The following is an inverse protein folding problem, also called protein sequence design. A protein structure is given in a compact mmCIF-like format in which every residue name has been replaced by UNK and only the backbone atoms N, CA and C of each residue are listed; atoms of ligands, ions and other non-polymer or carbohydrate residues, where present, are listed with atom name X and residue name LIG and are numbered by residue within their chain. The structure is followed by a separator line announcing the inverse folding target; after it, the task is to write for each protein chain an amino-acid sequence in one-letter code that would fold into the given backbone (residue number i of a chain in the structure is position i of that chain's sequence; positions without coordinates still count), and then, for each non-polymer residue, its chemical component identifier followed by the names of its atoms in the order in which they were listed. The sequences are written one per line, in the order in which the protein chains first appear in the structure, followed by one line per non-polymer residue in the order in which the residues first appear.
data_IF_375016898051
#
_entry.id   IF_375016898051
#
_cell.length_a   1.000
_cell.length_b   1.000
_cell.length_c   1.000
_cell.angle_alpha   90.00
_cell.angle_beta   90.00
_cell.angle_gamma   90.00
#
_symmetry.space_group_name_H-M   'P 1'
#
loop_
_entity.id
_entity.type
_entity.pdbx_description
1 polymer ?
#
# COMPACT_ATOMS: atom_id res chain seq x y z
N UNK A 1 16.55 -5.39 -30.71
CA UNK A 1 15.15 -4.85 -30.02
C UNK A 1 15.63 -4.86 -28.50
N UNK A 2 15.84 -3.22 -27.87
CA UNK A 2 15.67 -3.67 -26.20
C UNK A 2 14.97 -4.27 -25.21
N UNK A 3 15.12 -4.77 -24.58
CA UNK A 3 14.10 -5.45 -23.17
C UNK A 3 12.79 -5.14 -23.05
N UNK A 4 11.67 -4.92 -23.17
CA UNK A 4 10.34 -4.94 -22.64
C UNK A 4 10.48 -4.01 -21.24
N UNK A 5 9.96 -2.94 -21.51
CA UNK A 5 10.03 -2.07 -20.10
C UNK A 5 9.19 -3.12 -19.43
N UNK A 6 9.57 -3.43 -17.69
CA UNK A 6 9.25 -3.92 -16.78
C UNK A 6 7.95 -2.88 -16.04
N UNK A 7 6.60 -3.73 -15.49
CA UNK A 7 5.63 -2.99 -14.98
C UNK A 7 6.20 -1.91 -14.12
N UNK A 8 7.11 -1.92 -13.06
CA UNK A 8 7.28 -1.06 -12.54
C UNK A 8 8.28 0.22 -12.99
N UNK A 9 9.08 -0.04 -14.29
CA UNK A 9 9.90 0.69 -14.70
C UNK A 9 8.59 2.16 -14.98
N UNK A 10 7.93 1.35 -15.88
CA UNK A 10 6.42 2.10 -16.13
C UNK A 10 6.02 2.83 -15.49
N UNK A 11 5.57 2.64 -14.23
CA UNK A 11 5.10 3.42 -12.84
C UNK A 11 5.88 4.28 -12.58
N UNK A 12 7.19 3.68 -12.30
CA UNK A 12 8.31 4.96 -12.04
C UNK A 12 8.32 6.11 -12.99
N UNK A 13 7.77 5.52 -14.13
CA UNK A 13 8.35 6.33 -15.03
C UNK A 13 7.41 7.24 -15.33
N UNK A 14 6.08 6.99 -14.88
CA UNK A 14 4.59 8.08 -15.09
C UNK A 14 4.54 8.98 -14.19
N UNK A 15 5.12 8.66 -12.40
CA UNK A 15 4.97 9.08 -11.82
C UNK A 15 6.29 10.43 -11.54
N UNK A 16 7.72 9.98 -11.92
CA UNK A 16 8.26 11.03 -12.66
C UNK A 16 8.00 12.11 -13.54
N UNK A 17 6.92 11.94 -14.45
CA UNK A 17 6.31 12.58 -15.18
C UNK A 17 5.35 13.93 -14.52
N UNK A 18 4.80 12.96 -13.51
CA UNK A 18 3.40 13.78 -12.69
C UNK A 18 3.97 14.40 -12.09
N UNK A 19 5.36 14.11 -11.24
CA UNK A 19 6.04 14.55 -10.38
C UNK A 19 6.86 16.06 -10.91
N UNK A 20 6.92 16.06 -12.32
CA UNK A 20 7.82 17.26 -12.79
C UNK A 20 6.69 18.19 -13.19
N UNK A 21 5.29 17.81 -13.27
CA UNK A 21 4.40 18.79 -13.91
C UNK A 21 3.91 19.23 -12.52
N UNK A 22 3.42 18.84 -11.65
CA UNK A 22 3.12 19.32 -10.43
C UNK A 22 4.43 20.44 -9.65
N UNK A 23 5.22 19.91 -10.08
CA UNK A 23 6.91 21.22 -9.47
C UNK A 23 6.77 22.06 -10.29
N UNK A 24 6.41 22.53 -11.69
CA UNK A 24 6.22 23.94 -12.45
C UNK A 24 5.21 25.00 -11.53
N UNK A 25 4.28 23.96 -10.78
CA UNK A 25 3.44 25.18 -10.44
C UNK A 25 3.79 25.85 -9.24
N UNK A 26 5.19 25.52 -8.01
CA UNK A 26 5.21 25.73 -6.89
C UNK A 26 6.90 26.19 -7.39
N UNK A 27 7.23 26.92 -5.98
CA UNK A 27 8.40 27.81 -5.68
C UNK A 27 9.92 26.81 -6.41
N UNK A 28 10.42 27.54 -7.17
CA UNK A 28 11.98 27.08 -7.63
C UNK A 28 12.66 25.93 -6.70
N UNK A 29 13.11 26.37 -5.46
CA UNK A 29 13.42 25.54 -4.37
C UNK A 29 12.46 24.86 -3.88
N UNK A 30 11.51 24.08 -4.03
CA UNK A 30 10.75 23.06 -3.77
C UNK A 30 11.81 21.83 -4.84
N UNK A 31 12.09 22.11 -5.73
CA UNK A 31 12.39 21.14 -7.01
C UNK A 31 13.56 20.85 -6.10
N UNK A 32 14.48 21.41 -5.96
CA UNK A 32 15.86 21.12 -5.14
C UNK A 32 15.39 20.22 -3.69
N UNK A 33 14.52 20.12 -3.17
CA UNK A 33 14.37 19.84 -2.20
C UNK A 33 13.93 18.34 -2.67
N UNK A 34 13.04 18.06 -3.74
CA UNK A 34 12.63 16.69 -4.24
C UNK A 34 13.60 16.79 -4.59
N UNK A 35 14.98 17.34 -5.37
CA UNK A 35 16.22 16.64 -6.01
C UNK A 35 17.15 15.67 -4.68
N UNK A 36 17.00 16.67 -3.96
CA UNK A 36 18.03 16.07 -2.42
C UNK A 36 16.80 14.81 -1.67
N UNK A 37 15.77 14.65 -1.85
CA UNK A 37 14.81 13.44 -1.35
C UNK A 37 15.14 12.52 -2.50
N UNK A 38 15.11 12.48 -3.62
CA UNK A 38 15.02 11.56 -4.78
C UNK A 38 16.21 10.44 -4.48
N UNK A 39 17.15 10.40 -3.91
CA UNK A 39 18.18 9.06 -3.46
C UNK A 39 17.55 8.25 -2.39
N UNK A 40 17.19 8.73 -1.48
CA UNK A 40 16.03 8.08 -0.15
C UNK A 40 14.77 7.44 -0.28
N UNK A 41 13.74 8.23 -1.14
CA UNK A 41 12.53 7.74 -0.97
C UNK A 41 11.85 7.16 -2.69
N UNK A 42 11.33 6.69 -2.28
CA UNK A 42 9.97 6.12 -3.93
C UNK A 42 9.33 7.54 -4.71
N UNK A 43 9.51 7.25 -5.73
CA UNK A 43 8.63 8.09 -6.90
C UNK A 43 7.51 8.36 -6.15
N UNK A 44 6.43 7.06 -5.54
CA UNK A 44 5.09 7.84 -4.77
C UNK A 44 5.66 8.56 -3.63
N UNK A 45 6.25 8.71 -3.12
CA UNK A 45 6.44 8.68 -1.76
C UNK A 45 6.94 10.61 -2.19
N UNK A 46 7.67 10.90 -3.08
CA UNK A 46 7.90 12.06 -3.45
C UNK A 46 6.70 12.50 -4.21
N UNK A 47 5.91 12.17 -5.39
CA UNK A 47 4.80 12.43 -5.80
C UNK A 47 3.51 12.59 -4.73
N UNK A 48 3.50 12.29 -3.25
CA UNK A 48 2.79 12.28 -2.49
C UNK A 48 2.85 13.67 -1.70
N UNK A 49 4.40 13.92 -1.53
CA UNK A 49 4.99 14.91 -1.32
C UNK A 49 4.64 16.38 -1.57
N UNK A 50 4.99 15.89 -3.24
CA UNK A 50 4.47 17.15 -3.95
C UNK A 50 2.80 18.08 -3.87
N UNK A 51 1.94 16.90 -4.05
CA UNK A 51 0.71 17.15 -3.82
C UNK A 51 0.53 17.92 -2.34
N UNK A 52 0.75 17.33 -1.27
CA UNK A 52 1.13 17.74 -0.07
C UNK A 52 1.65 19.48 0.01
N UNK A 53 3.04 19.67 -0.48
CA UNK A 53 3.71 21.26 -0.47
C UNK A 53 2.49 21.84 -1.32
N UNK A 54 2.03 21.34 -2.17
CA UNK A 54 0.69 22.32 -3.33
C UNK A 54 -0.01 22.49 -2.46
N UNK A 55 -0.89 21.80 -1.59
CA UNK A 55 -1.84 22.24 -0.61
C UNK A 55 -1.34 23.09 0.43
N UNK A 56 -0.31 23.13 0.82
CA UNK A 56 0.22 24.18 2.12
C UNK A 56 0.63 25.39 1.23
N UNK A 57 1.34 25.47 -0.03
CA UNK A 57 1.53 26.77 -0.49
C UNK A 57 0.20 27.32 -0.95
N UNK A 58 -0.97 26.61 -1.49
CA UNK A 58 -2.53 27.18 -1.85
C UNK A 58 -2.92 27.84 -0.28
N UNK A 59 -2.72 26.68 1.25
CA UNK A 59 -3.02 27.49 2.22
C UNK A 59 -2.42 29.00 2.11
N UNK A 60 -1.06 28.87 2.10
CA UNK A 60 -0.66 30.24 2.21
C UNK A 60 -1.18 31.76 1.23
N UNK A 61 -1.57 31.21 -0.03
CA UNK A 61 -2.40 32.03 -0.74
C UNK A 61 -4.08 32.55 -0.34
N UNK A 62 -4.50 31.13 0.17
CA UNK A 62 -5.53 31.72 0.72
C UNK A 62 -5.75 32.53 2.14
N UNK A 63 -5.06 32.12 2.94
CA UNK A 63 -5.11 32.50 4.47
C UNK A 63 -4.26 33.22 5.06
N UNK A 64 -3.27 33.68 3.90
CA UNK A 64 -2.28 34.69 4.46
C UNK A 64 -2.30 36.29 3.39
N UNK A 65 -3.01 37.25 4.03
CA UNK A 65 -2.71 38.32 2.96
C UNK A 65 -2.20 39.02 2.51
N UNK A 66 -1.11 39.09 3.11
CA UNK A 66 0.46 39.32 2.43
C UNK A 66 1.01 38.58 0.88
N UNK A 67 0.30 37.18 0.91
CA UNK A 67 0.88 36.45 0.01
C UNK A 67 -0.10 36.04 -1.01
N UNK A 68 -1.33 36.43 -0.91
CA UNK A 68 -2.55 36.25 -1.52
C UNK A 68 -2.93 36.86 -2.94
N UNK A 69 -1.82 37.63 -3.16
CA UNK A 69 -2.05 38.59 -4.17
C UNK A 69 -0.74 38.04 -5.51
N UNK A 70 0.56 37.00 -4.53
CA UNK A 70 1.26 36.32 -5.03
C UNK A 70 1.47 35.72 -5.84
N UNK A 71 2.20 35.00 -6.88
CA UNK A 71 1.62 33.59 -7.33
C UNK A 71 2.59 32.60 -6.60
N UNK A 72 2.05 31.31 -6.89
CA UNK A 72 2.86 30.75 -6.03
C UNK A 72 4.32 30.20 -6.33
N UNK A 73 4.31 30.12 -7.65
CA UNK A 73 5.75 30.02 -7.78
C UNK A 73 7.04 31.16 -6.68
N UNK A 74 6.54 32.55 -6.72
CA UNK A 74 6.85 33.60 -6.35
C UNK A 74 7.14 33.76 -4.83
N UNK A 75 6.22 32.80 -3.93
CA UNK A 75 6.32 32.51 -2.51
C UNK A 75 7.66 32.11 -2.11
N UNK A 76 8.64 33.47 -1.27
CA UNK A 76 10.62 33.24 -1.21
C UNK A 76 10.56 32.65 0.07
N UNK A 77 11.97 32.30 0.13
CA UNK A 77 12.27 31.67 1.71
C UNK A 77 11.86 32.42 2.70
N UNK A 78 12.24 34.46 2.47
CA UNK A 78 11.65 35.09 3.38
C UNK A 78 10.44 34.85 3.85
N UNK A 79 9.72 34.78 2.69
CA UNK A 79 8.20 34.44 3.05
C UNK A 79 7.69 33.59 4.02
N UNK A 80 8.44 32.51 3.90
CA UNK A 80 8.47 31.04 4.69
C UNK A 80 9.40 31.25 6.10
N UNK A 81 10.21 31.96 6.39
CA UNK A 81 11.27 32.56 7.70
C UNK A 81 10.34 33.18 8.22
N UNK A 82 9.51 34.13 7.71
CA UNK A 82 8.08 35.18 8.93
C UNK A 82 7.14 34.10 9.65
N UNK A 83 6.81 33.11 8.68
CA UNK A 83 6.08 31.89 9.80
C UNK A 83 6.46 31.58 11.07
N UNK A 84 5.54 31.55 11.71
CA UNK A 84 5.28 31.01 13.18
C UNK A 84 4.81 29.73 13.42
N UNK A 85 4.88 29.09 14.77
CA UNK A 85 4.06 27.85 14.94
C UNK A 85 2.88 27.81 14.90
N UNK A 86 1.99 29.14 15.31
CA UNK A 86 0.60 29.34 14.78
C UNK A 86 0.32 29.13 12.94
N UNK A 87 0.72 29.86 12.23
CA UNK A 87 -0.03 29.81 11.28
C UNK A 87 0.30 28.11 10.71
N UNK A 88 1.09 27.35 11.18
CA UNK A 88 1.49 25.49 10.92
C UNK A 88 -0.11 24.81 11.24
N UNK A 89 -0.55 25.70 13.00
CA UNK A 89 -1.37 24.93 13.89
C UNK A 89 -2.91 25.51 12.90
N UNK A 90 -2.55 26.86 12.26
CA UNK A 90 -4.22 27.03 11.64
C UNK A 90 -4.18 26.17 9.87
N UNK A 91 -2.52 25.37 9.72
CA UNK A 91 -2.57 24.43 8.31
C UNK A 91 -3.27 23.73 8.81
N UNK A 92 -2.81 23.01 10.39
CA UNK A 92 -3.59 21.81 10.45
C UNK A 92 -4.88 21.91 10.72
N UNK A 93 -5.04 22.84 11.11
CA UNK A 93 -6.90 23.33 10.83
C UNK A 93 -7.56 23.22 9.77
N UNK A 94 -7.21 24.09 8.52
CA UNK A 94 -7.63 24.17 7.33
C UNK A 94 -7.34 22.65 6.53
N UNK A 95 -6.75 21.36 6.56
CA UNK A 95 -6.39 20.42 6.35
C UNK A 95 -7.75 19.42 6.87
N UNK A 96 -8.49 20.00 8.16
CA UNK A 96 -9.57 18.95 8.46
C UNK A 96 -10.55 19.85 7.27
N UNK A 97 -10.73 20.91 6.60
CA UNK A 97 -11.65 20.74 5.54
C UNK A 97 -11.30 22.06 4.64
N UNK A 98 -11.27 21.78 3.17
CA UNK A 98 -10.53 22.84 2.58
C UNK A 98 -10.81 22.54 1.25
N UNK A 99 -11.03 23.56 -0.01
CA UNK A 99 -11.36 23.33 -1.21
C UNK A 99 -10.06 22.99 -2.18
N UNK A 100 -10.26 21.99 -2.92
CA UNK A 100 -9.61 21.26 -3.87
C UNK A 100 -9.27 22.20 -4.91
N UNK A 101 -8.55 21.77 -6.18
CA UNK A 101 -8.16 22.81 -7.44
C UNK A 101 -9.57 22.99 -7.82
N UNK A 102 -10.32 21.96 -8.02
CA UNK A 102 -11.59 21.63 -8.66
C UNK A 102 -12.67 22.55 -7.90
N UNK A 103 -12.29 23.09 -6.72
CA UNK A 103 -13.23 23.57 -5.78
C UNK A 103 -14.22 23.05 -5.06
N UNK A 104 -14.29 21.56 -5.43
CA UNK A 104 -14.67 20.70 -4.66
C UNK A 104 -14.13 20.54 -2.89
N UNK A 105 -14.96 20.90 -2.10
CA UNK A 105 -14.64 19.98 -0.60
C UNK A 105 -13.94 18.98 -0.14
N UNK A 106 -12.82 18.65 0.19
CA UNK A 106 -11.57 17.63 0.20
C UNK A 106 -11.73 17.65 2.49
N UNK A 107 -11.56 16.55 2.85
CA UNK A 107 -10.97 16.42 3.91
C UNK A 107 -10.15 15.32 4.08
N UNK A 108 -9.52 15.60 5.24
CA UNK A 108 -8.30 14.66 5.67
C UNK A 108 -8.51 13.62 7.22
N UNK A 109 -8.99 12.64 6.96
CA UNK A 109 -8.63 11.93 8.56
C UNK A 109 -6.98 12.06 9.30
N UNK A 110 -6.96 11.62 10.53
CA UNK A 110 -5.82 12.16 11.71
C UNK A 110 -4.43 11.76 10.79
N UNK A 111 -4.85 10.95 10.20
CA UNK A 111 -3.92 10.22 9.20
C UNK A 111 -3.28 10.67 8.22
N UNK A 112 -4.10 11.23 7.26
CA UNK A 112 -4.12 12.13 6.57
C UNK A 112 -3.09 13.27 6.72
N UNK A 113 -3.75 14.08 8.02
CA UNK A 113 -3.15 15.43 8.11
C UNK A 113 -1.52 14.96 8.86
N UNK A 114 -1.18 14.16 9.74
CA UNK A 114 -0.01 13.82 10.69
C UNK A 114 0.89 13.74 9.07
N UNK A 115 0.49 13.03 8.02
CA UNK A 115 0.95 12.65 6.95
C UNK A 115 1.44 13.94 6.47
N UNK A 116 0.57 14.80 5.91
CA UNK A 116 0.95 16.32 5.34
C UNK A 116 1.76 17.19 6.48
N UNK A 117 2.09 16.89 7.88
CA UNK A 117 2.49 17.51 8.66
C UNK A 117 4.01 17.31 8.80
N UNK A 118 4.28 15.27 8.45
CA UNK A 118 5.47 15.00 8.45
C UNK A 118 5.99 15.60 6.83
N UNK A 119 5.36 15.82 5.89
CA UNK A 119 6.36 16.30 4.53
C UNK A 119 6.55 17.68 4.78
N UNK A 120 5.81 18.56 5.69
CA UNK A 120 5.93 19.89 5.75
C UNK A 120 7.16 20.03 6.72
N UNK A 121 6.84 19.41 7.74
CA UNK A 121 8.68 19.29 8.53
C UNK A 121 9.86 18.51 8.26
N UNK A 122 9.27 17.75 6.69
CA UNK A 122 11.04 17.34 6.15
C UNK A 122 10.94 18.73 5.13
N UNK A 123 10.34 18.97 4.81
CA UNK A 123 10.67 19.90 3.85
C UNK A 123 10.95 21.22 4.67
N UNK A 124 10.93 22.04 5.88
CA UNK A 124 11.45 22.79 6.45
C UNK A 124 13.07 22.30 7.50
N UNK A 125 13.24 20.94 7.54
CA UNK A 125 14.04 20.54 7.81
C UNK A 125 15.38 20.38 6.79
N UNK A 126 14.49 20.41 5.38
CA UNK A 126 15.87 20.87 4.58
C UNK A 126 16.13 22.13 4.27
N UNK A 127 15.09 22.79 4.32
CA UNK A 127 15.59 24.54 4.09
C UNK A 127 16.47 24.66 5.56
N UNK A 128 16.39 24.77 6.56
CA UNK A 128 17.38 24.57 7.52
C UNK A 128 18.36 23.61 7.48
N UNK A 129 18.58 22.59 7.14
CA UNK A 129 20.15 21.84 6.97
C UNK A 129 21.02 22.32 6.35
N UNK A 130 20.05 23.27 4.48
CA UNK A 130 20.27 24.04 3.72
C UNK A 130 21.27 25.42 4.29
N UNK A 131 20.61 25.96 5.54
CA UNK A 131 20.46 27.13 6.64
C UNK A 131 20.28 28.30 5.50
N UNK A 132 19.12 28.17 4.55
CA UNK A 132 17.94 28.93 3.85
C UNK A 132 17.24 29.68 5.30
N UNK A 133 16.51 28.28 6.16
CA UNK A 133 16.23 28.85 7.10
C UNK A 133 16.97 28.53 8.59
N UNK A 134 16.92 29.93 9.21
CA UNK A 134 17.38 29.72 11.22
C UNK A 134 17.07 28.59 11.87
N UNK A 135 15.65 28.28 11.91
CA UNK A 135 15.02 27.44 12.68
C UNK A 135 13.64 26.61 11.34
N UNK A 136 13.45 25.64 12.45
CA UNK A 136 12.26 24.66 12.12
C UNK A 136 11.18 24.95 13.40
N UNK A 137 10.17 25.83 12.61
CA UNK A 137 9.00 26.44 13.84
C UNK A 137 7.74 24.96 13.65
N UNK A 138 7.79 24.17 12.65
CA UNK A 138 6.77 23.02 12.13
C UNK A 138 7.38 21.62 13.22
N UNK A 139 8.54 22.04 13.93
CA UNK A 139 8.85 20.87 15.12
C UNK A 139 8.01 21.05 16.57
N UNK A 140 7.97 22.40 16.30
CA UNK A 140 6.97 22.96 17.38
C UNK A 140 5.58 23.09 17.47
N UNK A 141 5.10 22.21 16.41
CA UNK A 141 3.87 21.33 16.41
C UNK A 141 3.30 20.55 16.50
N UNK A 142 2.72 19.78 17.63
CA UNK A 142 2.03 18.66 17.79
C UNK A 142 1.72 18.09 16.54
N UNK A 143 1.81 16.93 16.51
CA UNK A 143 1.41 15.99 15.24
C UNK A 143 -0.25 15.36 16.04
N UNK A 144 -0.97 15.25 14.74
CA UNK A 144 -2.29 14.42 14.88
C UNK A 144 -1.98 12.96 16.09
N UNK A 145 -2.31 12.76 16.95
CA UNK A 145 -2.21 11.56 17.93
C UNK A 145 -3.31 10.35 17.03
N UNK A 146 -2.30 9.33 16.82
CA UNK A 146 -2.70 8.50 15.70
C UNK A 146 -3.41 7.66 16.77
N UNK A 147 -4.42 6.76 16.99
CA UNK A 147 -4.76 5.91 17.35
C UNK A 147 -4.38 4.74 16.78
N UNK A 148 -4.00 3.79 17.84
CA UNK A 148 -3.44 2.59 17.35
C UNK A 148 -5.12 1.85 16.64
N UNK A 149 -5.36 1.16 15.53
CA UNK A 149 -6.59 0.70 15.24
C UNK A 149 -6.20 -1.05 15.44
N UNK A 150 -7.68 -2.05 15.50
CA UNK A 150 -7.07 -3.85 16.04
C UNK A 150 -7.26 -3.42 14.41
N UNK A 151 -6.10 -4.80 14.12
CA UNK A 151 -5.55 -5.30 12.98
C UNK A 151 -7.28 -6.00 12.73
N UNK A 152 -7.63 -6.21 11.54
CA UNK A 152 -8.68 -6.58 10.97
C UNK A 152 -8.44 -7.79 10.28
N UNK A 153 -8.66 -9.02 10.24
CA UNK A 153 -7.75 -10.00 9.73
C UNK A 153 -9.79 -11.21 9.31
N UNK A 154 -9.32 -12.08 8.46
CA UNK A 154 -10.29 -13.34 8.37
C UNK A 154 -10.02 -14.25 9.62
N UNK A 155 -10.90 -14.78 9.79
CA UNK A 155 -10.99 -16.03 11.28
C UNK A 155 -10.67 -17.30 10.04
N UNK A 156 -10.09 -18.76 10.14
CA UNK A 156 -10.22 -20.15 9.37
C UNK A 156 -10.96 -20.24 8.77
N UNK A 157 -12.66 -19.89 9.28
CA UNK A 157 -13.85 -20.55 8.55
C UNK A 157 -14.31 -19.29 7.45
N UNK A 158 -13.78 -18.35 7.82
CA UNK A 158 -14.03 -16.92 6.82
C UNK A 158 -13.00 -17.18 5.68
N UNK A 159 -12.17 -17.60 6.02
CA UNK A 159 -10.84 -17.97 4.58
C UNK A 159 -11.83 -18.92 3.67
N UNK A 160 -12.09 -20.62 4.00
CA UNK A 160 -12.75 -21.56 3.46
C UNK A 160 -14.14 -20.82 2.87
N UNK A 161 -14.82 -20.16 3.72
CA UNK A 161 -15.86 -19.28 3.01
C UNK A 161 -15.87 -18.39 1.90
N UNK A 162 -14.67 -17.74 1.68
CA UNK A 162 -14.35 -16.81 1.11
C UNK A 162 -14.23 -17.63 -0.42
N UNK A 163 -13.30 -18.28 0.06
CA UNK A 163 -12.76 -19.45 -1.31
C UNK A 163 -13.83 -20.35 -1.95
N UNK A 164 -14.69 -20.34 -1.10
CA UNK A 164 -16.07 -21.38 -1.74
C UNK A 164 -17.27 -20.68 -2.35
N UNK A 165 -17.26 -19.26 -1.21
CA UNK A 165 -18.49 -18.31 -2.21
C UNK A 165 -18.15 -17.99 -3.48
N UNK A 166 -16.66 -17.61 -3.57
CA UNK A 166 -16.22 -17.14 -5.24
C UNK A 166 -16.19 -18.50 -6.26
N UNK A 167 -16.22 -19.91 -5.85
CA UNK A 167 -16.24 -20.62 -6.68
C UNK A 167 -17.39 -21.48 -6.96
N UNK A 168 -18.50 -20.54 -5.82
CA UNK A 168 -20.03 -20.98 -6.04
C UNK A 168 -20.86 -19.24 -6.48
N UNK A 169 -20.04 -18.22 -6.44
CA UNK A 169 -20.55 -16.99 -7.12
C UNK A 169 -21.55 -17.34 -8.02
N UNK A 170 -21.56 -17.57 -9.22
CA UNK A 170 -22.16 -18.29 -10.33
C UNK A 170 -23.70 -18.63 -9.88
N UNK A 171 -23.90 -19.39 -9.28
CA UNK A 171 -25.18 -19.91 -8.91
C UNK A 171 -26.28 -18.49 -8.73
N UNK A 172 -25.89 -17.78 -8.38
CA UNK A 172 -26.91 -16.39 -8.29
C UNK A 172 -26.69 -15.44 -8.90
N UNK A 173 -26.15 -15.95 -10.40
CA UNK A 173 -26.00 -15.16 -10.89
C UNK A 173 -26.61 -15.34 -12.77
N UNK A 174 -27.09 -14.50 -13.59
CA UNK A 174 -27.73 -15.00 -14.87
C UNK A 174 -27.62 -13.59 -15.70
N UNK A 175 -27.88 -13.98 -17.24
CA UNK A 175 -26.61 -13.44 -18.20
C UNK A 175 -25.39 -13.02 -18.24
N UNK A 176 -25.35 -11.59 -18.52
CA UNK A 176 -24.55 -11.30 -18.85
C UNK A 176 -23.41 -11.06 -17.66
N UNK A 177 -23.86 -10.98 -16.49
CA UNK A 177 -22.78 -11.18 -15.17
C UNK A 177 -22.48 -12.88 -15.37
N UNK A 178 -23.01 -13.47 -15.35
CA UNK A 178 -22.58 -15.03 -15.02
C UNK A 178 -21.56 -15.34 -16.32
N UNK A 179 -21.53 -14.60 -17.49
CA UNK A 179 -20.46 -14.91 -18.56
C UNK A 179 -19.36 -13.99 -17.87
N UNK A 180 -19.53 -12.91 -17.32
CA UNK A 180 -18.31 -12.72 -17.25
C UNK A 180 -17.65 -13.18 -15.84
N UNK A 181 -18.72 -13.75 -15.27
CA UNK A 181 -18.51 -14.65 -13.91
C UNK A 181 -17.21 -15.73 -14.18
N UNK A 182 -17.85 -16.30 -15.26
CA UNK A 182 -17.29 -17.78 -15.35
C UNK A 182 -15.63 -17.45 -16.88
N UNK A 183 -15.93 -16.05 -17.31
CA UNK A 183 -14.38 -15.96 -17.39
C UNK A 183 -13.17 -15.50 -16.76
N UNK A 184 -13.79 -15.06 -15.15
CA UNK A 184 -13.32 -14.31 -14.69
C UNK A 184 -12.98 -15.40 -13.34
N UNK A 185 -13.63 -16.06 -12.88
CA UNK A 185 -13.74 -16.96 -11.57
C UNK A 185 -12.27 -17.60 -11.24
N UNK A 186 -11.72 -18.03 -12.24
CA UNK A 186 -9.86 -18.73 -12.22
C UNK A 186 -9.31 -17.71 -11.43
N UNK A 187 -9.39 -16.75 -12.55
CA UNK A 187 -8.56 -15.66 -11.89
C UNK A 187 -8.76 -15.12 -10.26
N UNK A 188 -9.73 -14.80 -9.87
CA UNK A 188 -10.36 -14.00 -9.33
C UNK A 188 -9.93 -15.02 -7.77
N UNK A 189 -9.91 -16.63 -8.02
CA UNK A 189 -9.78 -17.35 -7.16
C UNK A 189 -7.93 -17.47 -6.82
N UNK A 190 -7.04 -17.54 -8.29
CA UNK A 190 -5.56 -17.94 -8.20
C UNK A 190 -5.26 -16.10 -7.14
N UNK A 191 -6.06 -15.30 -7.33
CA UNK A 191 -5.12 -13.95 -7.01
C UNK A 191 -5.95 -14.21 -5.19
N UNK A 192 -6.88 -14.44 -4.94
CA UNK A 192 -7.21 -14.95 -3.74
C UNK A 192 -6.45 -15.97 -3.31
N UNK A 193 -6.93 -16.72 -3.68
CA UNK A 193 -5.41 -18.03 -2.87
C UNK A 193 -3.74 -17.51 -2.50
N UNK A 194 -3.46 -16.87 -3.54
CA UNK A 194 -2.38 -16.47 -3.80
C UNK A 194 -2.08 -15.49 -2.72
N UNK A 195 -3.05 -14.66 -2.65
CA UNK A 195 -2.86 -13.10 -1.21
C UNK A 195 -2.92 -14.12 0.21
N UNK A 196 -3.56 -15.10 -0.10
CA UNK A 196 -3.94 -16.03 1.47
C UNK A 196 -2.84 -17.23 2.03
N UNK A 197 -2.16 -17.82 0.68
CA UNK A 197 -1.03 -18.34 0.51
C UNK A 197 0.61 -17.93 0.61
N UNK A 198 0.50 -17.32 0.63
CA UNK A 198 2.12 -16.67 0.40
C UNK A 198 2.01 -15.28 1.61
N UNK A 199 0.98 -14.37 1.17
CA UNK A 199 1.05 -13.09 1.91
C UNK A 199 1.74 -12.25 1.16
N UNK A 200 2.07 -11.86 -0.25
CA UNK A 200 2.76 -11.03 -1.26
C UNK A 200 1.65 -9.72 -1.37
N UNK A 201 2.16 -8.57 -1.56
CA UNK A 201 1.58 -7.46 -1.52
C UNK A 201 0.88 -7.56 -2.67
N UNK A 202 -0.10 -6.46 -2.85
CA UNK A 202 -0.90 -6.06 -3.66
C UNK A 202 -0.27 -5.87 -5.22
N UNK A 203 0.69 -4.58 -5.37
CA UNK A 203 1.69 -3.96 -5.45
C UNK A 203 2.22 -5.32 -6.48
N UNK A 204 3.29 -5.73 -5.28
CA UNK A 204 3.61 -7.46 -5.70
C UNK A 204 2.87 -8.19 -6.76
N UNK A 205 1.64 -8.87 -6.66
CA UNK A 205 0.65 -9.25 -7.34
C UNK A 205 0.82 -9.20 -8.64
N UNK A 206 0.30 -7.71 -8.62
CA UNK A 206 -0.49 -7.08 -9.99
C UNK A 206 0.97 -7.26 -10.55
N UNK A 207 2.25 -6.95 -10.10
CA UNK A 207 3.73 -6.51 -11.02
C UNK A 207 3.89 -7.71 -11.53
N UNK A 208 3.32 -9.38 -11.12
CA UNK A 208 3.74 -10.29 -11.82
C UNK A 208 3.62 -10.88 -13.17
N UNK A 209 5.05 -11.79 -13.42
CA UNK A 209 4.66 -12.14 -15.26
C UNK A 209 4.51 -13.45 -14.97
N UNK A 210 4.67 -14.18 -16.24
CA UNK A 210 3.96 -15.46 -16.14
C UNK A 210 4.99 -16.38 -16.15
N UNK A 211 6.91 -15.43 -16.71
CA UNK A 211 7.39 -15.78 -15.83
C UNK A 211 8.74 -15.77 -14.80
N UNK A 212 7.61 -15.23 -14.00
CA UNK A 212 7.95 -15.12 -12.24
C UNK A 212 8.05 -16.36 -11.18
N UNK A 213 6.82 -17.29 -12.39
CA UNK A 213 6.58 -18.17 -11.34
C UNK A 213 7.79 -19.52 -12.12
N UNK A 214 8.09 -19.84 -10.96
CA UNK A 214 8.61 -21.62 -10.85
C UNK A 214 7.80 -22.86 -10.52
N UNK A 215 6.88 -23.30 -11.04
CA UNK A 215 6.45 -24.59 -10.67
C UNK A 215 7.34 -26.11 -10.35
N UNK A 216 8.14 -25.65 -10.69
CA UNK A 216 9.18 -26.91 -10.16
C UNK A 216 9.91 -26.57 -8.56
N UNK A 217 10.06 -25.38 -8.69
CA UNK A 217 10.22 -25.19 -7.45
C UNK A 217 9.19 -24.75 -6.19
N UNK A 218 7.89 -24.06 -6.58
CA UNK A 218 7.11 -23.66 -6.34
C UNK A 218 7.05 -22.33 -5.34
N UNK A 219 7.98 -21.60 -6.21
CA UNK A 219 8.48 -20.54 -6.09
C UNK A 219 7.75 -19.33 -6.92
N UNK A 220 7.67 -17.88 -6.64
CA UNK A 220 7.60 -16.96 -7.27
C UNK A 220 8.41 -15.60 -6.99
N UNK A 221 9.11 -15.24 -8.07
CA UNK A 221 10.17 -14.42 -7.97
C UNK A 221 9.48 -12.80 -8.30
N UNK A 222 9.65 -12.08 -7.01
CA UNK A 222 9.04 -11.08 -6.96
C UNK A 222 9.95 -9.64 -6.44
N UNK A 223 9.52 -8.58 -7.20
CA UNK A 223 10.63 -7.13 -6.99
C UNK A 223 9.95 -7.01 -5.11
N UNK A 224 10.54 -6.37 -5.05
CA UNK A 224 10.13 -5.82 -3.75
C UNK A 224 10.63 -4.56 -3.67
N UNK A 225 10.08 -3.35 -2.89
CA UNK A 225 10.68 -1.97 -2.77
C UNK A 225 11.94 -1.72 -2.54
N UNK A 226 12.23 -0.77 -3.56
CA UNK A 226 14.09 -0.71 -3.30
C UNK A 226 14.86 -1.28 -4.52
N UNK A 227 13.99 -2.40 -5.32
CA UNK A 227 14.38 -3.02 -6.41
C UNK A 227 14.99 -4.49 -6.01
N UNK A 228 15.13 -4.65 -4.91
CA UNK A 228 15.54 -5.73 -4.49
C UNK A 228 14.65 -7.35 -4.77
N UNK A 229 15.15 -8.30 -5.07
CA UNK A 229 14.56 -9.22 -6.09
C UNK A 229 14.49 -10.70 -4.50
N UNK A 230 13.04 -10.93 -4.30
CA UNK A 230 12.94 -12.03 -3.40
C UNK A 230 12.06 -13.49 -3.98
N UNK A 231 12.15 -14.44 -3.79
CA UNK A 231 11.59 -15.47 -3.77
C UNK A 231 10.62 -16.18 -2.41
N UNK A 232 9.58 -16.17 -3.22
CA UNK A 232 8.08 -16.26 -2.15
C UNK A 232 8.06 -17.86 -2.79
N UNK A 233 7.80 -19.08 -1.90
CA UNK A 233 7.64 -20.15 -2.35
C UNK A 233 5.85 -19.69 -1.57
N UNK A 234 5.20 -21.03 -1.98
CA UNK A 234 3.85 -21.50 -2.31
C UNK A 234 3.25 -22.81 -2.02
N UNK A 235 2.51 -23.12 -1.39
CA UNK A 235 2.17 -24.86 -1.60
C UNK A 235 0.96 -24.99 -2.36
N UNK A 236 0.60 -26.37 -2.36
CA UNK A 236 0.32 -27.09 -3.42
C UNK A 236 -1.14 -26.40 -3.93
N UNK A 237 -2.07 -25.69 -2.76
CA UNK A 237 -3.21 -25.26 -3.37
C UNK A 237 -3.02 -23.78 -4.32
N UNK A 238 -2.01 -23.20 -3.75
CA UNK A 238 -1.73 -22.06 -4.79
C UNK A 238 -1.07 -22.53 -5.77
N UNK A 239 -0.45 -23.78 -6.10
CA UNK A 239 0.14 -24.13 -7.16
C UNK A 239 -0.85 -24.21 -8.32
N UNK A 240 -2.22 -25.28 -7.43
CA UNK A 240 -3.11 -26.04 -8.41
C UNK A 240 -4.09 -24.85 -8.76
N UNK A 241 -4.29 -23.57 -7.85
CA UNK A 241 -5.18 -22.13 -8.18
C UNK A 241 -4.52 -21.53 -9.90
N UNK A 242 -3.04 -21.70 -9.30
CA UNK A 242 -2.22 -20.87 -10.56
C UNK A 242 -2.66 -21.54 -11.92
N UNK A 243 -2.21 -23.07 -11.73
CA UNK A 243 -2.62 -23.85 -13.03
C UNK A 243 -3.99 -23.89 -13.64
N UNK A 244 -4.49 -23.95 -12.79
CA UNK A 244 -5.97 -23.89 -12.80
C UNK A 244 -6.61 -22.31 -14.04
N UNK A 245 -5.78 -21.28 -13.40
CA UNK A 245 -6.05 -20.01 -13.68
C UNK A 245 -5.05 -20.15 -15.44
N UNK A 246 -3.99 -20.47 -15.19
CA UNK A 246 -3.64 -20.30 -16.26
C UNK A 246 -4.12 -21.28 -17.71
N UNK A 247 -4.33 -22.33 -17.67
CA UNK A 247 -4.38 -23.70 -18.46
C UNK A 247 -6.09 -22.66 -18.87
N UNK A 248 -7.16 -22.57 -17.84
CA UNK A 248 -8.69 -22.90 -18.50
C UNK A 248 -8.91 -21.70 -18.86
N UNK A 249 -8.40 -20.15 -18.07
CA UNK A 249 -8.70 -18.57 -18.23
C UNK A 249 -7.24 -17.99 -19.04
N UNK A 250 -5.88 -17.62 -18.71
CA UNK A 250 -5.22 -16.88 -19.18
C UNK A 250 -4.53 -17.26 -19.89
N UNK A 251 -4.71 -18.44 -20.53
CA UNK A 251 -3.73 -18.47 -21.93
C UNK A 251 -4.85 -18.75 -22.95
N UNK A 252 -6.10 -19.09 -23.07
CA UNK A 252 -7.45 -18.07 -23.52
C UNK A 252 -7.38 -17.00 -24.00
N UNK A 253 -6.89 -15.79 -23.56
CA UNK A 253 -6.74 -14.69 -23.31
C UNK A 253 -6.02 -13.87 -24.52
N UNK A 254 -6.58 -13.31 -25.38
CA UNK A 254 -5.58 -12.44 -26.13
C UNK A 254 -5.10 -11.21 -25.48
N UNK A 255 -3.88 -11.08 -25.09
CA UNK A 255 -3.96 -9.89 -24.21
C UNK A 255 -3.69 -8.66 -25.34
N UNK A 256 -4.34 -7.35 -24.41
CA UNK A 256 -4.14 -6.08 -25.31
C UNK A 256 -2.31 -5.76 -26.02
N UNK A 257 -1.74 -5.33 -26.49
CA UNK A 257 -0.48 -4.50 -26.57
C UNK A 257 0.06 -4.38 -25.43
N UNK A 258 1.29 -4.90 -24.77
CA UNK A 258 2.30 -4.12 -24.22
C UNK A 258 1.96 -4.79 -22.56
N UNK A 259 0.73 -5.89 -22.60
CA UNK A 259 0.60 -6.66 -21.54
C UNK A 259 0.46 -8.13 -21.77
N UNK A 260 1.22 -8.51 -22.66
CA UNK A 260 1.29 -9.66 -23.02
C UNK A 260 2.08 -10.89 -22.01
N UNK A 261 2.83 -10.32 -20.96
CA UNK A 261 3.81 -10.92 -20.17
C UNK A 261 2.72 -11.15 -18.47
N UNK A 262 2.13 -10.16 -18.60
CA UNK A 262 1.67 -10.22 -17.39
C UNK A 262 0.46 -11.11 -16.51
N UNK A 263 0.92 -11.39 -15.82
CA UNK A 263 0.23 -12.87 -14.80
C UNK A 263 -1.37 -12.54 -15.11
N UNK A 264 -1.50 -11.72 -14.22
CA UNK A 264 -3.32 -11.39 -14.17
C UNK A 264 -3.61 -10.34 -15.06
N UNK A 265 -4.77 -10.73 -15.92
CA UNK A 265 -5.44 -10.10 -16.92
C UNK A 265 -6.67 -9.08 -16.15
N UNK A 266 -7.15 -8.15 -16.28
CA UNK A 266 -8.36 -7.40 -16.11
C UNK A 266 -9.15 -8.09 -17.64
N UNK A 267 -10.96 -7.51 -16.95
CA UNK A 267 -11.60 -8.08 -18.04
C UNK A 267 -11.31 -7.00 -19.41
N UNK A 268 -10.79 -6.36 -19.38
CA UNK A 268 -10.03 -5.60 -20.23
C UNK A 268 -9.28 -5.84 -21.61
N UNK A 269 -8.55 -7.22 -20.71
CA UNK A 269 -7.41 -8.05 -21.88
C UNK A 269 -5.97 -7.35 -20.88
N UNK A 270 -5.63 -5.87 -20.14
CA UNK A 270 -4.50 -5.48 -19.89
C UNK A 270 -4.16 -6.23 -18.36
N UNK A 271 -3.22 -6.09 -17.96
CA UNK A 271 -2.36 -6.17 -16.72
C UNK A 271 -3.38 -5.15 -15.71
N UNK A 272 -3.80 -6.44 -14.84
CA UNK A 272 -4.73 -6.45 -14.14
C UNK A 272 -4.30 -5.05 -12.63
N UNK A 273 -5.08 -3.67 -12.62
CA UNK A 273 -4.62 -2.99 -11.36
C UNK A 273 -4.71 -3.24 -9.98
N UNK A 274 -4.43 -2.17 -9.48
CA UNK A 274 -4.62 -2.08 -7.65
C UNK A 274 -6.06 -2.52 -7.49
N UNK A 275 -6.38 -1.37 -7.58
CA UNK A 275 -7.61 -0.67 -7.91
C UNK A 275 -8.72 -1.88 -7.97
N UNK A 276 -9.17 -2.33 -9.15
CA UNK A 276 -9.39 -3.78 -9.39
C UNK A 276 -9.28 -4.81 -8.38
N UNK A 277 -7.66 -5.15 -8.20
CA UNK A 277 -7.95 -6.44 -7.19
C UNK A 277 -8.59 -5.80 -5.78
N UNK A 278 -8.97 -4.56 -5.45
CA UNK A 278 -9.02 -4.24 -4.38
C UNK A 278 -10.42 -4.62 -4.36
N UNK A 279 -11.22 -3.82 -5.27
CA UNK A 279 -12.94 -3.70 -6.03
C UNK A 279 -13.05 -5.21 -5.59
N UNK A 280 -12.36 -5.79 -6.36
CA UNK A 280 -12.90 -7.34 -6.28
C UNK A 280 -12.92 -8.03 -5.00
N UNK A 281 -11.80 -8.00 -4.18
CA UNK A 281 -11.57 -8.32 -2.60
C UNK A 281 -12.85 -8.18 -1.99
N UNK A 282 -12.76 -6.49 -2.08
CA UNK A 282 -14.26 -6.40 -1.30
C UNK A 282 -15.55 -6.80 -1.89
N UNK A 283 -15.67 -6.82 -3.05
CA UNK A 283 -17.25 -7.69 -3.86
C UNK A 283 -17.45 -8.89 -2.89
N UNK A 284 -16.19 -9.68 -2.79
CA UNK A 284 -16.56 -11.25 -2.25
C UNK A 284 -16.38 -11.22 -0.74
N UNK A 285 -15.58 -10.51 -0.32
CA UNK A 285 -15.60 -10.45 1.39
C UNK A 285 -16.94 -9.78 2.23
N UNK A 286 -17.55 -8.68 1.19
CA UNK A 286 -18.29 -8.13 1.65
C UNK A 286 -19.76 -9.22 1.88
N UNK A 287 -19.68 -10.64 1.26
CA UNK A 287 -20.88 -11.11 1.10
C UNK A 287 -20.72 -12.37 2.43
N UNK A 288 -19.52 -12.16 3.01
CA UNK A 288 -18.75 -13.07 4.05
C UNK A 288 -18.84 -13.09 5.20
N UNK A 289 -18.51 -11.75 5.56
CA UNK A 289 -18.17 -11.47 6.38
C UNK A 289 -18.66 -9.65 6.85
N UNK A 290 -18.66 -9.21 7.66
CA UNK A 290 -19.66 -7.91 8.26
C UNK A 290 -17.55 -7.22 8.00
N UNK A 291 -16.42 -7.84 8.27
CA UNK A 291 -15.10 -7.12 8.44
C UNK A 291 -15.25 -6.46 7.04
N UNK A 292 -14.83 -5.73 6.83
CA UNK A 292 -14.16 -4.30 5.53
C UNK A 292 -12.99 -5.37 5.30
N UNK A 293 -12.41 -6.12 3.85
CA UNK A 293 -11.57 -6.80 3.87
C UNK A 293 -10.93 -6.03 2.56
N UNK A 294 -9.70 -6.23 2.28
CA UNK A 294 -8.82 -5.83 1.66
C UNK A 294 -7.52 -6.62 1.32
N UNK A 295 -6.83 -6.56 0.36
CA UNK A 295 -5.59 -7.33 0.30
C UNK A 295 -4.41 -7.15 1.22
N UNK A 296 -4.45 -6.01 1.66
CA UNK A 296 -3.63 -5.88 2.97
C UNK A 296 -4.35 -6.66 4.35
N UNK A 297 -5.31 -6.59 4.39
CA UNK A 297 -6.13 -7.65 5.76
C UNK A 297 -5.73 -9.00 5.07
N UNK A 298 -5.86 -9.72 3.86
CA UNK A 298 -5.72 -11.00 3.31
C UNK A 298 -4.08 -11.19 3.94
N UNK A 299 -3.54 -10.89 3.43
CA UNK A 299 -1.70 -10.73 3.87
C UNK A 299 -2.03 -10.82 5.74
N UNK A 300 -2.35 -10.04 6.42
CA UNK A 300 -2.42 -9.92 7.71
C UNK A 300 -3.01 -11.10 8.27
N UNK A 301 -4.39 -11.86 7.66
CA UNK A 301 -4.90 -13.20 7.85
C UNK A 301 -3.63 -13.88 7.43
N UNK A 302 -3.20 -14.57 7.05
CA UNK A 302 -2.10 -15.22 6.27
C UNK A 302 -0.69 -15.14 7.48
N UNK A 303 -0.01 -13.80 7.88
CA UNK A 303 0.49 -13.87 8.62
C UNK A 303 0.34 -14.57 9.99
N UNK A 304 -1.14 -13.56 10.38
CA UNK A 304 -1.89 -14.33 11.68
C UNK A 304 -1.83 -16.26 11.28
N UNK A 305 -1.76 -16.47 10.68
CA UNK A 305 -1.85 -18.10 10.85
C UNK A 305 -0.59 -18.89 10.38
N UNK A 306 0.02 -18.06 9.84
CA UNK A 306 1.99 -18.81 9.65
C UNK A 306 1.99 -18.64 10.86
N UNK A 307 1.80 -17.27 12.16
CA UNK A 307 2.50 -17.28 13.52
C UNK A 307 1.94 -18.23 14.31
N UNK A 308 0.49 -18.57 14.14
CA UNK A 308 -0.36 -20.20 14.84
C UNK A 308 0.36 -20.77 14.68
N UNK A 309 0.53 -21.59 13.13
CA UNK A 309 0.88 -22.68 13.36
C UNK A 309 2.60 -23.02 13.85
N UNK A 310 3.16 -21.84 13.47
CA UNK A 310 4.75 -22.17 13.62
C UNK A 310 5.08 -21.59 14.97
N UNK A 311 4.73 -20.48 15.72
CA UNK A 311 5.04 -20.24 16.93
C UNK A 311 6.29 -19.05 16.45
N UNK A 312 6.99 -18.49 15.04
CA UNK A 312 8.34 -17.92 14.82
C UNK A 312 7.99 -16.71 14.34
N UNK A 313 8.08 -15.94 15.34
CA UNK A 313 7.81 -14.43 14.68
C UNK A 313 8.92 -13.74 13.77
N UNK A 314 9.97 -14.24 13.60
CA UNK A 314 11.05 -14.01 13.11
C UNK A 314 10.77 -14.84 11.58
N UNK A 315 10.53 -15.89 11.24
CA UNK A 315 10.25 -16.28 10.39
C UNK A 315 9.05 -15.99 9.28
N UNK A 316 7.72 -15.03 10.28
CA UNK A 316 6.50 -14.50 9.80
C UNK A 316 7.31 -13.27 8.93
N UNK A 317 7.99 -12.50 10.39
CA UNK A 317 8.46 -11.29 9.87
C UNK A 317 9.45 -11.24 8.25
N UNK A 318 10.00 -12.66 7.93
CA UNK A 318 11.38 -12.55 6.99
C UNK A 318 10.14 -13.39 5.82
N UNK A 319 9.27 -14.01 6.00
CA UNK A 319 8.48 -14.60 4.76
C UNK A 319 7.27 -13.47 4.14
N UNK A 320 6.73 -12.41 5.12
CA UNK A 320 6.11 -11.13 4.99
C UNK A 320 7.42 -10.22 4.09
N UNK A 321 8.08 -10.12 4.82
CA UNK A 321 9.37 -9.25 4.21
C UNK A 321 9.22 -7.80 5.02
N UNK A 322 9.13 -7.73 6.18
CA UNK A 322 9.30 -7.05 7.38
C UNK A 322 10.79 -6.73 7.76
N UNK A 323 11.22 -5.41 7.49
CA UNK A 323 12.46 -4.88 7.56
C UNK A 323 12.67 -4.79 9.27
N UNK A 324 11.78 -4.40 9.84
CA UNK A 324 11.65 -5.06 11.46
C UNK A 324 10.74 -5.52 11.82
N UNK A 325 11.02 -6.44 12.91
CA UNK A 325 10.56 -7.54 13.41
C UNK A 325 9.01 -6.89 14.50
N UNK A 326 9.15 -5.77 14.76
CA UNK A 326 8.52 -4.78 15.58
C UNK A 326 6.95 -4.75 14.56
N UNK A 327 7.17 -4.68 13.37
CA UNK A 327 5.84 -4.60 12.74
C UNK A 327 5.58 -5.46 12.54
N UNK A 328 5.86 -6.97 12.76
CA UNK A 328 5.43 -8.11 12.57
C UNK A 328 4.52 -8.46 14.49
N UNK A 329 5.84 -7.92 15.45
CA UNK A 329 4.84 -8.05 16.59
C UNK A 329 3.97 -7.29 16.89
N UNK A 330 3.42 -5.87 16.58
CA UNK A 330 2.55 -5.18 16.49
C UNK A 330 1.46 -5.92 16.13
N UNK A 331 1.37 -6.22 14.87
CA UNK A 331 0.36 -7.40 14.28
C UNK A 331 0.02 -8.80 15.20
N UNK A 332 0.60 -9.53 15.96
CA UNK A 332 0.32 -10.35 16.56
C UNK A 332 0.24 -10.21 18.03
N UNK A 333 0.19 -8.98 18.82
CA UNK A 333 0.69 -8.65 20.22
C UNK A 333 -0.96 -9.99 20.97
N UNK A 334 -2.20 -9.96 20.60
CA UNK A 334 -3.00 -10.76 21.22
C UNK A 334 -2.97 -12.05 21.13
N UNK A 335 -1.87 -12.85 20.19
CA UNK A 335 -1.44 -14.09 20.21
C UNK A 335 -0.62 -14.27 21.14
N UNK A 336 0.47 -13.04 21.09
CA UNK A 336 1.39 -12.81 22.32
C UNK A 336 1.07 -13.13 23.34
N UNK A 337 0.41 -12.64 24.44
CA UNK A 337 -0.82 -12.58 25.25
C UNK A 337 -1.02 -13.87 25.47
N UNK A 338 -1.75 -14.60 24.66
CA UNK A 338 -2.38 -16.17 24.84
C UNK A 338 -1.23 -17.39 25.18
N UNK A 339 0.05 -17.03 24.59
CA UNK A 339 0.77 -17.70 24.80
C UNK A 339 1.86 -17.56 26.21
N UNK A 340 2.10 -16.31 26.29
CA UNK A 340 2.80 -16.23 27.50
C UNK A 340 1.80 -16.43 28.52
N UNK A 341 0.53 -16.39 28.02
CA UNK A 341 -0.60 -17.63 29.56
C UNK A 341 -0.10 -19.24 29.39
N UNK A 342 -0.03 -19.86 28.30
CA UNK A 342 0.40 -20.96 28.15
C UNK A 342 1.84 -21.23 28.42
N UNK A 343 2.88 -20.44 27.91
CA UNK A 343 3.74 -20.40 28.58
C UNK A 343 4.58 -20.74 30.04
N UNK A 344 3.66 -20.02 30.77
CA UNK A 344 3.44 -19.90 32.26
C UNK A 344 3.62 -21.49 32.72
N UNK A 345 2.95 -22.48 31.92
CA UNK A 345 2.74 -24.09 32.05
C UNK A 345 3.99 -24.77 31.56
N UNK A 346 4.39 -24.54 30.49
CA UNK A 346 5.66 -25.06 30.25
C UNK A 346 7.00 -25.93 30.55
N UNK A 347 7.25 -24.64 31.74
CA UNK A 347 8.36 -25.32 32.65
C UNK A 347 7.46 -26.20 33.54
N UNK A 348 7.49 -27.20 33.88
CA UNK A 348 7.83 -28.08 34.94
C UNK A 348 8.48 -28.25 35.72
N UNK A 349 8.80 -27.77 37.68
CA UNK A 349 9.99 -28.11 38.23
C UNK A 349 10.04 -29.10 38.81
N UNK A 350 9.24 -30.07 38.52
CA UNK A 350 9.27 -31.47 39.23
C UNK A 350 8.27 -32.52 39.00
N UNK A 351 9.26 -33.44 38.29
CA UNK A 351 8.13 -35.14 37.94
C UNK A 351 7.01 -35.12 38.47
N UNK A 352 5.75 -35.53 37.95
CA UNK A 352 5.03 -36.04 38.81
C UNK A 352 5.42 -37.38 38.72
N UNK A 353 5.52 -38.15 40.44
CA UNK A 353 5.35 -39.31 40.62
C UNK A 353 4.31 -39.91 40.12
N UNK A 354 4.29 -40.94 39.50
CA UNK A 354 3.07 -41.92 38.68
C UNK A 354 2.12 -42.42 39.46
#
# INVERSE_FOLDING_TARGET
MGKPMTYREQEKIENTVKLREFLQELPPYVKDYFRAKEPTTSDKTRLSYAYDLRVFFRFLQESNPSLMSKPMTDISIEDLSSLQPVDFEEFQEYLKAYKGPDNKLETNSRTGIARKMSCLRSFYDYLYKRKLLSSNPVRLVDMPKIKEKAIIQLDPDEVASLLDYIENYGKQLSGVKLYHYNKQKYRDIAIVTLLLGTGVRVSELVGLNISDIDFKNNGIRILRKGGNEMIVYFGDEVEKALKDYLEISRNAITPLSGHEDALFLSGQRKRISVDAVEKMVKKYASAISAKTITPHKLRSTYGTALYRETGDIYLVADVLGHADVNTTKKHYAKLSDARRRAASKAVTLREKLN
#
